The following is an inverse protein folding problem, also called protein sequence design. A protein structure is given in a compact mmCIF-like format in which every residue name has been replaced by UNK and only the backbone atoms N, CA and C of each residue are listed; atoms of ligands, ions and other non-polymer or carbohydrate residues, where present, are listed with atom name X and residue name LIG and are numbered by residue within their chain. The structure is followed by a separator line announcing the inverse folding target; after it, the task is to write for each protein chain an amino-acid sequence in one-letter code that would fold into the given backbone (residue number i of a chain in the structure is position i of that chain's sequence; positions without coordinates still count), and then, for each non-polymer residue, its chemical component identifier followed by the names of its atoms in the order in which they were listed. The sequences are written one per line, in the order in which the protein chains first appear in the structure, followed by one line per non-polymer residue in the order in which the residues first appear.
data_IF_296364140501
#
_entry.id   IF_296364140501
#
_cell.length_a   1.000
_cell.length_b   1.000
_cell.length_c   1.000
_cell.angle_alpha   90.00
_cell.angle_beta   90.00
_cell.angle_gamma   90.00
#
_symmetry.space_group_name_H-M   'P 1'
#
loop_
_entity.id
_entity.type
_entity.pdbx_description
1 polymer ?
#
# COMPACT_ATOMS: atom_id res chain seq x y z
N UNK A 1 -7.76 -13.32 24.73
CA UNK A 1 -6.73 -13.35 23.43
C UNK A 1 -6.58 -11.89 22.85
N UNK A 2 -5.17 -11.72 23.41
CA UNK A 2 -4.66 -10.27 23.25
C UNK A 2 -5.29 -9.80 21.78
N UNK A 3 -5.52 -8.30 21.61
CA UNK A 3 -6.54 -7.97 20.25
C UNK A 3 -5.56 -7.42 19.84
N UNK A 4 -4.93 -7.30 18.52
CA UNK A 4 -4.46 -6.36 17.81
C UNK A 4 -4.32 -5.12 17.52
N UNK A 5 -3.66 -4.34 18.23
CA UNK A 5 -3.70 -2.64 18.11
C UNK A 5 -3.29 -2.54 16.75
N UNK A 6 -3.89 -2.60 15.84
CA UNK A 6 -3.42 -1.65 14.50
C UNK A 6 -3.80 -0.26 14.01
N UNK A 7 -2.61 0.54 14.19
CA UNK A 7 -2.57 2.11 14.01
C UNK A 7 -1.73 2.63 12.42
N UNK A 8 -1.21 1.84 11.58
CA UNK A 8 -0.72 2.00 11.15
C UNK A 8 -0.63 1.19 9.71
N UNK A 9 -0.65 1.50 8.56
CA UNK A 9 -1.44 0.73 7.22
C UNK A 9 0.14 1.29 6.48
N UNK A 10 0.41 0.29 5.77
CA UNK A 10 1.61 0.19 4.47
C UNK A 10 1.02 -0.19 3.07
N UNK A 11 0.81 0.81 2.15
CA UNK A 11 0.19 -0.20 0.96
C UNK A 11 1.15 0.33 -0.30
N UNK A 12 1.46 -0.87 -1.02
CA UNK A 12 2.72 -1.26 -2.27
C UNK A 12 1.61 -0.52 -3.63
N UNK A 13 2.66 -0.42 -4.23
CA UNK A 13 2.33 -0.03 -5.57
C UNK A 13 1.49 -1.00 -6.49
N UNK A 14 0.74 -1.16 -7.21
CA UNK A 14 0.36 -2.60 -8.53
C UNK A 14 -0.31 -2.63 -9.19
N UNK A 15 -0.91 -1.63 -9.75
CA UNK A 15 -1.49 -1.42 -10.81
C UNK A 15 -3.16 -1.58 -10.84
N UNK A 16 -3.68 -2.27 -11.57
CA UNK A 16 -5.22 -3.54 -11.36
C UNK A 16 -5.24 -4.44 -9.84
N UNK A 17 -3.67 -4.54 -9.77
CA UNK A 17 -3.95 -5.79 -8.41
C UNK A 17 -4.48 -4.99 -7.21
N UNK A 18 -4.32 -3.43 -7.48
CA UNK A 18 -5.02 -2.56 -5.95
C UNK A 18 -6.34 -4.02 -5.76
N UNK A 19 -7.01 -4.03 -6.74
CA UNK A 19 -8.66 -5.17 -6.30
C UNK A 19 -8.05 -5.82 -5.70
N UNK A 20 -7.11 -6.35 -4.87
CA UNK A 20 -6.89 -7.76 -3.96
C UNK A 20 -6.69 -6.79 -2.49
N UNK A 21 -6.34 -5.49 -2.92
CA UNK A 21 -6.93 -4.70 -1.26
C UNK A 21 -7.77 -4.65 -0.78
N UNK A 22 -8.76 -4.22 -2.04
CA UNK A 22 -10.10 -4.40 -1.39
C UNK A 22 -10.75 -5.47 -0.83
N UNK A 23 -10.66 -6.87 -0.98
CA UNK A 23 -10.48 -7.90 -0.52
C UNK A 23 -9.56 -7.97 0.76
N UNK A 24 -8.77 -7.73 1.21
CA UNK A 24 -8.02 -7.89 1.95
C UNK A 24 -8.50 -6.32 3.28
N UNK A 25 -9.22 -5.41 2.77
CA UNK A 25 -9.59 -4.50 3.37
C UNK A 25 -11.23 -4.85 3.83
N UNK A 26 -11.98 -5.59 3.56
CA UNK A 26 -12.99 -6.35 3.86
C UNK A 26 -13.00 -6.90 4.58
N UNK A 27 -11.89 -8.05 4.97
CA UNK A 27 -11.42 -8.65 6.18
C UNK A 27 -11.34 -7.95 7.16
N UNK A 28 -10.28 -6.85 6.88
CA UNK A 28 -9.88 -5.60 8.08
C UNK A 28 -11.21 -5.24 9.06
N UNK A 29 -11.93 -4.87 7.93
CA UNK A 29 -13.28 -3.91 7.86
C UNK A 29 -13.84 -4.86 8.93
N UNK A 30 -14.57 -6.12 8.88
CA UNK A 30 -15.04 -7.02 9.56
C UNK A 30 -14.34 -7.16 10.99
N UNK A 31 -12.81 -7.26 10.75
CA UNK A 31 -12.41 -7.75 11.83
C UNK A 31 -12.08 -6.56 13.43
N UNK A 32 -12.74 -5.16 12.07
CA UNK A 32 -12.92 -3.98 13.03
C UNK A 32 -11.30 -3.30 13.27
N UNK A 33 -10.42 -4.17 12.38
CA UNK A 33 -8.77 -3.48 11.98
C UNK A 33 -8.75 -2.09 12.01
N UNK A 34 -9.24 -1.76 11.45
CA UNK A 34 -9.21 -0.47 10.31
C UNK A 34 -9.49 0.88 11.26
N UNK A 35 -10.56 0.40 12.56
CA UNK A 35 -10.85 1.42 13.45
C UNK A 35 -10.09 2.61 14.04
N UNK A 36 -8.63 2.20 14.17
CA UNK A 36 -7.77 2.57 14.84
C UNK A 36 -6.49 3.43 14.01
N UNK A 37 -6.34 3.22 12.46
CA UNK A 37 -5.70 3.57 11.75
C UNK A 37 -5.67 4.84 11.43
N UNK A 38 -4.26 5.66 11.61
CA UNK A 38 -4.33 7.23 12.10
C UNK A 38 -2.93 7.19 10.97
N UNK A 39 -2.20 6.48 10.66
CA UNK A 39 -1.20 6.68 9.91
C UNK A 39 -1.35 5.68 8.38
N UNK A 40 -1.06 6.26 7.05
CA UNK A 40 -1.16 5.18 5.68
C UNK A 40 -0.25 5.89 5.12
N UNK A 41 0.79 5.23 4.96
CA UNK A 41 2.20 5.40 3.99
C UNK A 41 1.47 4.35 2.82
N UNK A 42 1.45 5.35 1.36
CA UNK A 42 1.28 4.08 0.05
C UNK A 42 1.58 5.00 -1.30
N UNK A 43 1.89 3.89 -2.10
CA UNK A 43 2.48 4.17 -3.29
C UNK A 43 1.28 3.94 -4.30
N UNK A 44 0.81 4.54 -5.55
CA UNK A 44 0.29 4.53 -7.25
C UNK A 44 -1.26 3.63 -6.46
N UNK A 45 -1.33 2.38 -7.04
CA UNK A 45 -2.94 2.51 -6.16
C UNK A 45 -2.70 2.50 -5.14
N UNK A 46 -1.93 1.90 -4.25
CA UNK A 46 -2.41 1.51 -2.52
C UNK A 46 -2.43 3.49 -2.23
N UNK A 47 -1.99 4.19 -2.69
CA UNK A 47 -2.32 5.41 -2.24
C UNK A 47 -3.89 5.94 -2.66
N UNK A 48 -4.66 5.45 -3.63
CA UNK A 48 -5.65 5.54 -3.98
C UNK A 48 -6.60 5.05 -3.12
N UNK A 49 -6.39 3.63 -3.00
CA UNK A 49 -6.99 2.98 -1.70
C UNK A 49 -6.77 3.34 -0.38
N UNK A 50 -5.68 4.60 -0.20
CA UNK A 50 -5.46 5.18 1.01
C UNK A 50 -6.55 5.80 1.48
N UNK A 51 -7.14 6.88 0.26
CA UNK A 51 -8.37 7.58 0.28
C UNK A 51 -9.50 7.08 0.19
N UNK A 52 -9.67 5.80 0.28
CA UNK A 52 -11.36 5.25 0.49
C UNK A 52 -11.30 5.21 2.44
N UNK A 53 -10.11 4.57 2.42
CA UNK A 53 -9.79 4.45 4.25
C UNK A 53 -9.70 5.87 4.95
N UNK A 54 -9.31 6.72 4.49
CA UNK A 54 -9.13 7.93 4.86
C UNK A 54 -10.55 8.67 4.95
N UNK A 55 -10.95 8.67 3.47
CA UNK A 55 -12.65 9.06 3.41
C UNK A 55 -13.65 8.15 4.43
N UNK A 56 -13.22 7.03 5.13
CA UNK A 56 -14.81 6.51 5.36
C UNK A 56 -15.75 5.55 4.42
N UNK A 57 -15.25 5.01 3.34
CA UNK A 57 -16.39 4.46 2.31
C UNK A 57 -16.29 2.89 2.83
N UNK A 58 -17.86 2.80 2.84
CA UNK A 58 -17.97 1.61 2.99
C UNK A 58 -17.55 0.51 1.89
N UNK A 59 -17.56 -0.64 2.10
CA UNK A 59 -17.07 -1.85 1.12
C UNK A 59 -17.55 -1.82 0.18
N UNK A 60 -18.86 -1.60 -0.04
CA UNK A 60 -19.77 -1.60 -1.00
C UNK A 60 -19.33 -0.50 -1.92
N UNK A 61 -19.54 1.19 -0.90
CA UNK A 61 -19.15 2.04 -2.27
C UNK A 61 -17.57 1.98 -2.82
N UNK A 62 -16.65 1.29 -2.44
CA UNK A 62 -15.56 0.94 -2.87
C UNK A 62 -15.73 -0.16 -3.72
N UNK A 63 -16.69 -1.61 -3.65
CA UNK A 63 -16.93 -2.56 -4.81
C UNK A 63 -17.58 -1.51 -5.84
N UNK A 64 -18.56 -0.66 -5.55
CA UNK A 64 -19.24 -0.08 -6.64
C UNK A 64 -18.44 0.28 -7.57
N UNK A 65 -17.35 1.90 -6.74
CA UNK A 65 -16.49 2.57 -7.56
C UNK A 65 -15.68 1.40 -8.40
N UNK A 66 -14.55 0.01 -7.95
CA UNK A 66 -14.71 -0.80 -8.88
C UNK A 66 -15.13 -1.19 -9.88
N UNK A 67 -15.88 -1.63 -9.80
CA UNK A 67 -17.24 -2.50 -10.71
C UNK A 67 -17.50 -1.47 -11.77
N UNK A 68 -17.75 0.12 -11.68
CA UNK A 68 -17.81 1.09 -12.50
C UNK A 68 -17.10 1.46 -13.05
N UNK A 69 -15.52 1.50 -12.39
CA UNK A 69 -14.65 2.18 -13.21
C UNK A 69 -14.32 1.19 -14.61
N UNK A 70 -14.69 0.18 -14.88
CA UNK A 70 -14.21 -0.92 -16.25
C UNK A 70 -15.34 -0.16 -17.40
N UNK A 71 -16.64 0.71 -16.74
CA UNK A 71 -17.79 0.81 -18.17
C UNK A 71 -17.15 2.30 -18.37
N UNK A 72 -16.69 3.15 -17.53
CA UNK A 72 -16.36 4.14 -17.66
C UNK A 72 -14.83 4.18 -19.14
N UNK A 73 -15.57 4.83 -20.23
CA UNK A 73 -14.73 4.78 -20.93
C UNK A 73 -13.56 6.16 -21.23
N UNK A 74 -13.37 6.74 -20.24
CA UNK A 74 -12.75 7.62 -20.06
C UNK A 74 -11.78 7.55 -19.01
N UNK A 75 -11.83 6.51 -18.37
CA UNK A 75 -11.02 5.90 -17.22
C UNK A 75 -10.29 5.17 -18.18
N UNK A 76 -10.35 4.21 -18.80
CA UNK A 76 -9.97 2.66 -19.13
C UNK A 76 -9.24 2.51 -20.84
N UNK A 77 -9.61 3.55 -21.31
CA UNK A 77 -9.22 3.57 -23.25
C UNK A 77 -8.45 4.70 -23.23
N UNK A 78 -6.96 4.41 -23.38
CA UNK A 78 -5.83 5.01 -24.03
C UNK A 78 -5.99 5.08 -25.17
N UNK A 79 -6.75 5.72 -26.25
CA UNK A 79 -6.49 6.56 -27.64
C UNK A 79 -5.53 6.27 -28.13
N UNK A 80 -5.37 5.37 -29.21
CA UNK A 80 -3.98 4.93 -29.89
C UNK A 80 -3.53 5.94 -30.99
N UNK A 81 -4.40 6.95 -31.06
CA UNK A 81 -4.17 8.13 -32.31
C UNK A 81 -3.63 9.15 -31.27
N UNK A 82 -3.25 8.77 -30.07
CA UNK A 82 -2.47 9.91 -29.53
C UNK A 82 -1.15 9.69 -29.30
N UNK A 83 -0.45 8.89 -29.79
CA UNK A 83 0.91 8.43 -29.56
C UNK A 83 1.69 9.58 -29.61
N UNK A 84 1.59 10.95 -30.36
CA UNK A 84 2.60 11.71 -30.14
C UNK A 84 2.31 13.01 -28.73
N UNK A 85 1.74 12.50 -28.10
CA UNK A 85 1.32 12.94 -26.75
C UNK A 85 2.38 12.42 -25.84
N UNK A 86 3.24 11.26 -26.38
CA UNK A 86 4.28 11.01 -25.57
C UNK A 86 5.34 12.15 -25.46
N UNK A 87 5.47 12.80 -26.89
CA UNK A 87 6.53 13.31 -27.04
C UNK A 87 6.36 14.74 -26.59
N UNK A 88 4.95 15.40 -27.05
CA UNK A 88 4.38 16.64 -26.10
C UNK A 88 3.99 17.05 -24.95
N UNK A 89 3.50 15.78 -24.36
CA UNK A 89 2.70 15.70 -22.90
C UNK A 89 3.78 14.51 -21.79
N UNK A 90 4.63 13.98 -22.29
CA UNK A 90 5.22 12.77 -21.92
C UNK A 90 4.09 11.80 -21.59
N UNK A 91 3.46 11.63 -21.52
CA UNK A 91 2.25 10.60 -21.46
C UNK A 91 1.04 10.76 -22.76
N UNK A 92 0.42 9.54 -22.37
CA UNK A 92 -0.65 9.22 -23.51
C UNK A 92 -2.02 9.86 -22.68
N UNK A 93 -1.95 9.89 -21.50
CA UNK A 93 -3.26 10.31 -21.15
C UNK A 93 -3.58 10.94 -19.87
N UNK A 94 -3.89 12.09 -19.06
CA UNK A 94 -3.98 12.28 -18.13
C UNK A 94 -4.60 11.51 -17.08
N UNK A 95 -3.78 11.11 -15.61
CA UNK A 95 -5.01 10.37 -14.48
C UNK A 95 -5.84 11.57 -13.98
N UNK A 96 -5.94 12.75 -14.40
CA UNK A 96 -6.87 13.64 -13.61
C UNK A 96 -8.24 13.04 -14.04
N UNK A 97 -8.83 12.70 -15.11
CA UNK A 97 -10.21 12.17 -15.15
C UNK A 97 -10.35 11.01 -14.09
N UNK A 98 -9.55 10.01 -13.28
CA UNK A 98 -9.52 8.61 -12.96
C UNK A 98 -9.72 9.74 -11.49
N UNK A 99 -9.06 10.68 -11.19
CA UNK A 99 -9.65 11.52 -9.40
C UNK A 99 -10.63 12.23 -9.98
N UNK A 100 -11.11 12.67 -10.85
CA UNK A 100 -12.13 13.96 -10.89
C UNK A 100 -13.92 12.10 -10.44
N UNK A 101 -13.26 11.59 -11.40
CA UNK A 101 -14.34 10.44 -10.48
C UNK A 101 -14.84 9.98 -9.56
N UNK A 102 -13.25 9.46 -9.01
CA UNK A 102 -13.57 9.49 -6.72
C UNK A 102 -14.28 10.93 -6.60
N UNK A 103 -13.28 12.17 -6.81
CA UNK A 103 -14.03 13.06 -6.38
C UNK A 103 -15.71 13.42 -5.96
N UNK A 104 -16.06 13.08 -7.44
CA UNK A 104 -17.89 13.37 -7.63
C UNK A 104 -18.11 12.38 -6.54
N UNK A 105 -17.97 11.02 -6.51
CA UNK A 105 -18.22 9.98 -5.45
C UNK A 105 -18.30 10.62 -4.23
N UNK A 106 -17.07 11.44 -3.95
CA UNK A 106 -16.77 11.78 -2.22
C UNK A 106 -17.99 13.05 -2.44
N UNK A 107 -17.98 13.64 -3.13
CA UNK A 107 -18.54 15.31 -3.19
C UNK A 107 -20.31 14.93 -2.73
N UNK A 108 -20.67 13.50 -3.04
CA UNK A 108 -21.99 12.64 -2.29
C UNK A 108 -22.08 12.84 -0.94
N UNK A 109 -20.82 12.63 -0.07
CA UNK A 109 -20.77 12.67 1.44
C UNK A 109 -20.21 13.69 1.94
N UNK A 110 -19.43 13.85 1.09
CA UNK A 110 -18.80 15.14 1.68
C UNK A 110 -18.62 16.82 0.82
N UNK A 111 -19.77 17.26 0.67
CA UNK A 111 -19.87 18.35 -0.91
C UNK A 111 -18.63 19.29 -0.57
N UNK A 112 -17.22 19.52 0.58
CA UNK A 112 -16.42 20.51 0.65
C UNK A 112 -15.10 19.68 0.28
N UNK A 113 -14.93 18.30 -0.23
CA UNK A 113 -13.99 17.64 -0.65
C UNK A 113 -12.89 17.97 -1.46
N UNK A 114 -13.64 18.87 -2.56
CA UNK A 114 -12.18 19.45 -3.56
C UNK A 114 -11.26 20.03 -2.97
N UNK A 115 -10.17 19.44 -3.43
CA UNK A 115 -8.39 19.93 -3.07
C UNK A 115 -8.17 20.07 -1.60
N UNK A 116 -8.80 19.36 -0.52
CA UNK A 116 -8.44 19.36 0.40
C UNK A 116 -7.01 18.69 0.91
N UNK A 117 -6.19 19.67 1.50
CA UNK A 117 -4.29 19.52 1.61
C UNK A 117 -4.61 18.19 2.86
N UNK A 118 -3.25 17.87 2.78
CA UNK A 118 -2.56 16.88 3.90
C UNK A 118 -3.08 17.13 5.63
N UNK A 119 -2.77 18.72 5.37
CA UNK A 119 -3.36 19.27 7.01
C UNK A 119 -4.59 19.17 7.32
N UNK A 120 -5.75 19.67 6.39
CA UNK A 120 -7.15 19.31 6.14
C UNK A 120 -7.82 18.00 6.32
N UNK A 121 -6.95 17.10 6.08
CA UNK A 121 -7.52 15.47 6.17
C UNK A 121 -6.84 15.31 7.25
N UNK A 122 -5.44 15.13 8.01
CA UNK A 122 -5.13 15.14 9.08
C UNK A 122 -6.31 15.84 9.98
N UNK A 123 -6.51 16.95 10.32
CA UNK A 123 -7.54 17.27 11.04
C UNK A 123 -8.91 17.28 11.43
N UNK A 124 -9.51 16.90 10.07
CA UNK A 124 -11.06 16.39 9.42
C UNK A 124 -11.01 14.89 9.88
N UNK A 125 -10.15 13.97 9.71
CA UNK A 125 -10.59 12.37 9.56
C UNK A 125 -9.27 12.04 10.74
N UNK A 126 -8.64 12.92 11.26
CA UNK A 126 -7.48 12.10 11.83
C UNK A 126 -6.58 10.68 11.31
N UNK A 127 -6.54 10.88 10.27
CA UNK A 127 -5.37 10.29 9.46
C UNK A 127 -4.15 11.10 8.57
N UNK A 128 -3.38 10.47 9.12
CA UNK A 128 -1.86 11.09 8.06
C UNK A 128 -1.82 10.58 7.05
N UNK A 129 -1.32 10.56 5.88
CA UNK A 129 -0.84 10.25 4.50
C UNK A 129 -0.11 11.10 4.58
N UNK A 130 0.88 9.58 3.36
CA UNK A 130 2.67 9.36 3.63
C UNK A 130 2.32 9.21 1.67
N UNK A 131 2.56 9.59 0.72
CA UNK A 131 2.40 9.16 -0.64
C UNK A 131 3.52 9.26 -1.09
N UNK A 132 4.18 8.32 -2.06
CA UNK A 132 5.45 8.02 -2.13
C UNK A 132 5.36 8.67 -3.55
N UNK A 133 6.17 9.45 -4.14
CA UNK A 133 6.68 9.84 -5.66
C UNK A 133 7.49 9.53 -5.95
N UNK A 134 7.85 9.87 -7.68
CA UNK A 134 9.18 10.35 -8.38
C UNK A 134 9.15 11.54 -8.83
N UNK A 135 10.43 12.51 -8.52
CA UNK A 135 10.86 13.91 -8.56
C UNK A 135 11.52 13.59 -9.92
N UNK A 136 11.54 13.54 -10.94
CA UNK A 136 12.12 13.64 -12.23
C UNK A 136 13.11 14.28 -12.52
N UNK A 137 12.59 15.98 -11.97
CA UNK A 137 13.99 16.87 -12.02
C UNK A 137 14.92 16.76 -10.89
N UNK A 138 14.96 16.04 -10.11
CA UNK A 138 15.60 15.77 -8.80
C UNK A 138 16.38 14.49 -8.89
N UNK A 139 15.88 13.58 -9.64
CA UNK A 139 16.35 12.28 -9.75
C UNK A 139 16.23 11.89 -8.19
N UNK A 140 14.98 11.46 -7.76
CA UNK A 140 15.10 11.57 -5.97
C UNK A 140 13.53 10.87 -5.61
N UNK A 141 13.30 10.23 -4.74
CA UNK A 141 11.99 9.76 -4.22
C UNK A 141 11.80 10.72 -3.52
N UNK A 142 10.27 11.37 -3.52
CA UNK A 142 9.84 12.59 -2.84
C UNK A 142 7.92 11.90 -2.04
N UNK A 143 8.32 12.14 -0.72
CA UNK A 143 7.02 11.58 0.03
C UNK A 143 6.63 12.80 0.19
N UNK A 144 5.20 12.86 -0.39
CA UNK A 144 3.82 14.19 0.42
C UNK A 144 3.00 13.43 1.25
N UNK A 145 3.29 14.29 2.83
CA UNK A 145 2.95 14.54 3.77
C UNK A 145 2.23 15.64 4.78
N UNK A 146 1.49 15.13 5.83
CA UNK A 146 1.76 16.80 6.63
C UNK A 146 2.45 17.18 6.68
N UNK A 147 4.10 16.32 7.40
CA UNK A 147 5.07 17.20 7.77
C UNK A 147 5.71 17.79 6.86
N UNK A 148 5.95 17.48 5.66
CA UNK A 148 6.79 18.14 4.37
C UNK A 148 5.95 18.91 3.50
N UNK A 149 4.78 18.29 3.54
CA UNK A 149 4.05 19.31 2.18
C UNK A 149 2.43 19.45 2.68
N UNK A 150 2.43 19.86 3.58
CA UNK A 150 0.86 20.62 4.39
C UNK A 150 -0.27 20.91 3.72
N UNK A 151 0.26 21.91 2.99
CA UNK A 151 -0.74 22.95 2.01
C UNK A 151 -0.90 22.12 0.43
N UNK A 152 -0.18 20.90 0.25
CA UNK A 152 -1.14 20.14 -1.06
C UNK A 152 -1.95 19.21 -1.14
N UNK A 153 -2.85 19.53 -2.22
CA UNK A 153 -3.83 18.50 -2.06
C UNK A 153 -3.53 17.12 -1.56
N UNK A 154 -4.07 16.27 -1.56
CA UNK A 154 -4.16 15.22 -1.26
C UNK A 154 -4.31 14.41 -2.49
N UNK A 155 -5.43 14.92 -3.57
CA UNK A 155 -5.82 14.22 -4.45
C UNK A 155 -4.56 14.28 -5.71
N UNK A 156 -4.14 15.65 -5.57
CA UNK A 156 -2.90 16.04 -6.14
C UNK A 156 -1.68 14.93 -6.23
N UNK A 157 -1.09 15.08 -5.01
CA UNK A 157 -0.58 13.96 -4.53
C UNK A 157 -0.89 12.38 -5.13
N UNK A 158 -1.56 11.92 -4.80
CA UNK A 158 -2.52 10.96 -5.43
C UNK A 158 -1.79 10.95 -6.92
N UNK A 159 -2.63 11.52 -7.68
CA UNK A 159 -2.54 12.15 -9.17
C UNK A 159 -1.02 11.34 -9.15
N UNK A 160 0.21 12.28 -8.53
CA UNK A 160 1.09 11.98 -9.13
C UNK A 160 1.93 10.57 -8.47
N UNK A 161 1.45 10.19 -7.42
CA UNK A 161 2.11 8.93 -7.23
C UNK A 161 1.31 7.46 -8.18
N UNK A 162 0.17 8.09 -8.67
CA UNK A 162 -0.44 7.10 -9.41
C UNK A 162 -0.03 7.42 -11.33
N UNK A 163 0.61 7.97 -11.55
CA UNK A 163 1.53 8.69 -12.61
C UNK A 163 2.29 7.79 -13.43
N UNK A 164 2.07 6.76 -14.12
CA UNK A 164 2.71 5.51 -14.78
C UNK A 164 3.42 6.78 -16.01
N UNK A 165 4.63 6.52 -16.06
CA UNK A 165 5.29 7.10 -16.89
C UNK A 165 5.15 6.25 -18.60
N UNK A 166 5.00 7.42 -19.36
CA UNK A 166 4.52 6.90 -20.72
C UNK A 166 2.84 6.68 -20.91
N UNK A 167 2.20 6.50 -19.77
CA UNK A 167 0.55 6.16 -19.98
C UNK A 167 0.09 7.14 -19.38
N UNK A 168 0.71 7.91 -18.21
CA UNK A 168 -0.18 8.83 -17.78
C UNK A 168 0.52 10.06 -17.83
N UNK A 169 0.40 11.33 -18.27
CA UNK A 169 1.63 12.33 -18.01
C UNK A 169 1.54 12.87 -16.70
N UNK A 170 2.94 13.35 -16.62
CA UNK A 170 3.49 13.25 -15.09
C UNK A 170 2.73 15.02 -14.46
N UNK A 171 2.23 15.36 -13.26
CA UNK A 171 1.88 15.75 -12.40
C UNK A 171 2.88 16.95 -12.14
N UNK A 172 2.70 18.43 -12.66
CA UNK A 172 3.53 19.64 -12.07
C UNK A 172 2.92 20.12 -10.71
N UNK A 173 3.95 20.20 -9.54
CA UNK A 173 3.60 20.49 -8.54
C UNK A 173 5.05 21.30 -8.24
N UNK A 174 4.63 22.94 -8.13
CA UNK A 174 5.65 23.67 -7.20
C UNK A 174 6.75 24.09 -8.36
N UNK A 175 6.01 23.65 -9.83
CA UNK A 175 7.47 23.96 -10.70
C UNK A 175 8.56 22.77 -11.12
N UNK A 176 7.93 21.73 -10.52
CA UNK A 176 8.72 19.85 -10.24
C UNK A 176 7.76 19.20 -11.06
N UNK A 177 8.27 18.30 -11.76
CA UNK A 177 7.52 16.91 -12.50
C UNK A 177 7.55 15.40 -11.48
N UNK A 178 6.21 15.32 -11.50
CA UNK A 178 6.55 14.04 -10.72
C UNK A 178 5.73 12.91 -11.06
N UNK A 179 6.33 11.63 -10.90
CA UNK A 179 5.37 10.36 -11.77
C UNK A 179 5.69 9.59 -10.32
N UNK A 180 4.76 8.11 -10.53
CA UNK A 180 4.66 6.98 -9.55
C UNK A 180 5.49 6.74 -8.76
N UNK A 181 5.65 6.42 -7.50
CA UNK A 181 6.91 6.12 -6.57
C UNK A 181 7.33 4.74 -6.58
N UNK A 182 6.50 3.70 -7.94
CA UNK A 182 7.13 2.92 -7.95
C UNK A 182 8.72 2.49 -8.62
N UNK A 183 9.15 3.90 -9.19
CA UNK A 183 10.39 3.85 -9.54
C UNK A 183 11.33 4.08 -8.83
N UNK A 184 11.16 4.78 -7.35
CA UNK A 184 11.96 5.22 -6.23
C UNK A 184 11.83 4.18 -5.03
N UNK A 185 10.20 4.21 -5.12
CA UNK A 185 10.17 3.70 -3.83
C UNK A 185 8.53 3.49 -4.02
N UNK A 186 8.69 1.81 -4.31
CA UNK A 186 6.97 1.28 -4.39
C UNK A 186 6.51 0.82 -3.33
N UNK A 187 7.42 0.77 -2.25
CA UNK A 187 6.81 0.38 -0.72
C UNK A 187 7.61 0.81 0.43
N UNK A 188 6.95 1.98 0.69
CA UNK A 188 7.16 2.84 1.65
C UNK A 188 7.37 3.19 3.33
N UNK A 189 7.80 1.38 3.40
CA UNK A 189 7.63 1.25 4.78
C UNK A 189 8.59 1.79 5.91
N UNK A 190 9.65 2.77 5.05
CA UNK A 190 10.55 3.06 6.03
C UNK A 190 10.49 4.39 6.97
N UNK A 191 9.26 5.14 6.38
CA UNK A 191 8.77 5.92 7.06
C UNK A 191 7.80 5.49 8.24
N UNK A 192 7.85 4.25 8.83
CA UNK A 192 7.45 4.10 10.12
C UNK A 192 8.13 2.88 10.69
N UNK A 193 9.72 3.32 10.38
CA UNK A 193 11.12 2.30 11.22
C UNK A 193 10.79 2.52 12.82
N UNK A 194 10.23 3.24 13.51
CA UNK A 194 10.51 3.90 14.62
C UNK A 194 9.22 3.06 15.43
N UNK A 195 8.08 2.89 14.75
CA UNK A 195 6.99 1.98 14.96
C UNK A 195 6.94 0.63 15.26
N UNK A 196 6.44 0.08 16.14
CA UNK A 196 6.33 -1.50 16.36
C UNK A 196 5.67 -2.26 15.41
N UNK A 197 6.48 -3.31 14.84
CA UNK A 197 5.45 -4.12 13.74
C UNK A 197 4.42 -4.36 14.12
N UNK A 198 4.39 -4.84 15.37
CA UNK A 198 2.93 -5.43 16.41
C UNK A 198 1.63 -4.61 15.48
N UNK A 199 2.21 -2.75 15.46
CA UNK A 199 1.18 -1.95 15.73
C UNK A 199 1.15 -1.60 13.60
N UNK A 200 1.84 -2.34 12.59
CA UNK A 200 1.90 -2.11 11.30
C UNK A 200 1.56 -3.01 10.58
N UNK A 201 0.37 -2.91 9.67
CA UNK A 201 -0.30 -3.56 8.87
C UNK A 201 0.51 -3.24 7.21
N UNK A 202 1.58 -4.07 6.78
CA UNK A 202 2.01 -3.50 5.74
C UNK A 202 1.84 -4.27 4.62
N UNK A 203 0.92 -4.16 3.57
CA UNK A 203 0.88 -4.71 2.15
C UNK A 203 1.37 -4.55 0.88
N UNK A 204 1.65 -5.54 0.52
CA UNK A 204 2.28 -5.75 -0.75
C UNK A 204 2.01 -6.80 -1.72
N UNK A 205 2.07 -6.32 -2.98
CA UNK A 205 1.78 -6.98 -4.29
C UNK A 205 2.57 -7.28 -4.57
N UNK A 206 3.45 -8.41 -5.05
CA UNK A 206 4.28 -9.03 -5.69
C UNK A 206 3.85 -10.00 -6.53
N UNK A 207 4.87 -9.85 -7.82
CA UNK A 207 4.43 -10.86 -8.60
C UNK A 207 5.21 -11.66 -8.47
N UNK A 208 5.16 -13.11 -9.10
CA UNK A 208 6.04 -14.36 -8.80
C UNK A 208 6.34 -13.78 -10.57
N UNK A 209 7.75 -14.28 -10.58
CA UNK A 209 8.07 -14.42 -12.42
C UNK A 209 7.76 -15.21 -13.11
N UNK A 210 6.67 -14.38 -13.88
CA UNK A 210 6.02 -15.78 -15.19
C UNK A 210 7.25 -16.18 -15.76
N UNK A 211 6.83 -17.72 -16.36
CA UNK A 211 7.77 -18.74 -16.99
C UNK A 211 7.64 -17.43 -18.32
N UNK A 212 8.94 -18.07 -18.98
CA UNK A 212 9.19 -17.22 -19.96
C UNK A 212 8.16 -17.68 -21.48
N UNK A 213 7.29 -16.88 -21.88
CA UNK A 213 6.68 -17.49 -23.04
C UNK A 213 6.79 -16.79 -24.29
N UNK A 214 8.40 -17.54 -25.54
CA UNK A 214 8.00 -17.00 -26.34
C UNK A 214 7.80 -16.28 -27.44
N UNK A 215 7.62 -14.72 -27.46
CA UNK A 215 6.69 -14.93 -27.85
C UNK A 215 6.78 -13.77 -29.82
N UNK A 216 6.55 -14.76 -30.77
CA UNK A 216 6.60 -14.08 -32.08
C UNK A 216 6.25 -12.82 -32.46
N UNK A 217 6.16 -11.87 -31.75
CA UNK A 217 5.30 -10.56 -32.23
C UNK A 217 6.64 -9.74 -33.00
N UNK A 218 5.37 -8.96 -34.24
CA UNK A 218 6.48 -8.23 -34.66
C UNK A 218 6.48 -6.56 -33.86
N UNK A 219 8.08 -6.16 -34.13
CA UNK A 219 8.37 -4.79 -33.38
C UNK A 219 7.33 -3.80 -33.76
N UNK A 220 6.31 -3.16 -33.25
CA UNK A 220 5.92 -2.07 -33.50
C UNK A 220 5.65 -1.23 -31.88
N UNK A 221 5.34 0.00 -32.09
CA UNK A 221 5.26 1.40 -30.75
C UNK A 221 4.91 0.30 -29.50
N UNK A 222 3.73 -0.40 -29.46
CA UNK A 222 2.89 -1.12 -28.71
C UNK A 222 3.85 -2.13 -27.66
N UNK A 223 4.37 -2.85 -28.65
CA UNK A 223 5.84 -3.69 -28.35
C UNK A 223 6.34 -2.81 -27.55
N UNK A 224 7.19 -2.20 -27.99
CA UNK A 224 8.31 -1.52 -27.34
C UNK A 224 7.89 -0.94 -26.08
N UNK A 225 6.63 0.04 -25.65
CA UNK A 225 5.56 0.57 -24.72
C UNK A 225 5.69 -0.83 -23.53
N UNK A 226 5.01 -1.77 -24.47
CA UNK A 226 5.19 -3.38 -23.36
C UNK A 226 6.29 -3.60 -22.59
N UNK A 227 7.48 -3.57 -23.35
CA UNK A 227 8.76 -4.31 -22.91
C UNK A 227 9.35 -3.04 -22.07
N UNK A 228 8.94 -1.64 -22.24
CA UNK A 228 9.24 -0.92 -21.37
C UNK A 228 8.69 -0.73 -19.80
N UNK A 229 7.02 -0.93 -20.22
CA UNK A 229 6.69 -1.31 -18.44
C UNK A 229 7.16 -2.55 -18.11
N UNK A 230 7.32 -3.53 -18.66
CA UNK A 230 7.91 -5.00 -18.16
C UNK A 230 9.62 -4.24 -17.46
N UNK A 231 9.88 -3.85 -18.22
CA UNK A 231 11.22 -3.10 -17.87
C UNK A 231 11.05 -2.67 -16.42
N UNK A 232 10.11 -1.81 -16.05
CA UNK A 232 9.67 -1.10 -15.12
C UNK A 232 8.79 -1.83 -13.84
N UNK A 233 8.79 -3.00 -14.38
CA UNK A 233 8.36 -3.65 -13.05
C UNK A 233 9.39 -4.72 -12.52
N UNK A 234 10.42 -4.59 -14.13
CA UNK A 234 11.73 -5.89 -12.97
C UNK A 234 12.49 -4.84 -12.23
N UNK A 235 12.13 -3.28 -12.39
CA UNK A 235 12.68 -2.13 -11.18
C UNK A 235 12.01 -2.25 -9.69
N UNK A 236 10.77 -2.24 -10.63
CA UNK A 236 9.66 -2.30 -8.65
C UNK A 236 9.89 -3.68 -7.93
N UNK A 237 9.99 -4.80 -8.80
CA UNK A 237 10.25 -6.27 -8.04
C UNK A 237 11.71 -5.89 -7.26
N UNK A 238 12.50 -5.64 -8.08
CA UNK A 238 14.03 -5.29 -7.38
C UNK A 238 14.21 -4.46 -6.05
N UNK A 239 13.65 -3.27 -6.39
CA UNK A 239 13.69 -2.54 -5.07
C UNK A 239 13.25 -3.07 -3.39
N UNK A 240 11.42 -3.65 -3.72
CA UNK A 240 10.98 -4.46 -3.02
C UNK A 240 11.55 -5.73 -2.20
N UNK A 241 12.38 -6.32 -3.29
CA UNK A 241 13.36 -7.55 -2.86
C UNK A 241 14.65 -7.34 -2.17
N UNK A 242 15.45 -6.23 -2.45
CA UNK A 242 16.64 -6.28 -2.11
C UNK A 242 16.93 -5.25 -1.20
N UNK A 243 16.11 -4.35 -1.08
CA UNK A 243 16.49 -3.20 0.40
C UNK A 243 15.50 -3.16 1.46
N UNK A 244 14.43 -3.92 1.61
CA UNK A 244 13.20 -3.90 2.64
C UNK A 244 12.23 -5.17 3.31
N UNK A 245 12.85 -6.33 2.62
CA UNK A 245 12.47 -7.54 3.22
C UNK A 245 13.62 -8.72 3.82
N UNK A 246 13.98 -7.70 4.77
CA UNK A 246 15.20 -8.99 5.81
C UNK A 246 14.31 -10.35 5.81
N UNK A 247 14.78 -11.37 6.17
CA UNK A 247 14.43 -12.64 6.58
C UNK A 247 13.24 -12.76 7.50
N UNK A 248 13.65 -12.15 8.45
CA UNK A 248 13.25 -12.17 9.72
C UNK A 248 11.71 -11.44 10.12
N UNK A 249 11.72 -10.35 9.12
CA UNK A 249 10.26 -9.56 9.07
C UNK A 249 9.03 -10.14 8.00
N UNK A 250 9.54 -11.08 7.11
CA UNK A 250 8.29 -12.06 6.62
C UNK A 250 7.10 -11.89 7.31
N UNK A 251 6.85 -12.68 8.35
CA UNK A 251 5.76 -13.02 8.67
C UNK A 251 4.87 -11.58 9.38
N UNK A 252 5.40 -10.59 9.23
CA UNK A 252 4.68 -8.74 9.65
C UNK A 252 4.28 -7.90 8.23
N UNK A 253 4.85 -9.04 7.04
CA UNK A 253 4.08 -8.85 6.20
C UNK A 253 3.05 -9.43 5.62
N UNK A 254 1.73 -8.58 5.12
CA UNK A 254 0.63 -9.49 3.82
C UNK A 254 1.14 -9.44 2.45
N UNK A 255 2.12 -10.38 2.38
CA UNK A 255 2.07 -10.96 0.93
C UNK A 255 1.31 -11.50 0.48
N UNK A 256 0.42 -11.81 -0.30
CA UNK A 256 -0.34 -12.36 -1.52
C UNK A 256 0.45 -13.49 -2.23
N UNK A 257 0.72 -14.56 -2.12
CA UNK A 257 1.87 -15.58 -2.91
C UNK A 257 0.29 -15.98 -3.95
N UNK A 258 1.19 -16.39 -4.88
CA UNK A 258 0.15 -17.24 -6.05
C UNK A 258 -0.81 -15.81 -6.44
N UNK A 259 -0.22 -15.12 -7.03
CA UNK A 259 -1.17 -13.73 -7.82
C UNK A 259 -0.39 -14.60 -9.57
N UNK A 260 -1.34 -15.53 -9.92
CA UNK A 260 -1.37 -16.15 -11.02
C UNK A 260 -1.51 -15.29 -11.81
N UNK A 261 -1.03 -15.69 -13.57
CA UNK A 261 -1.05 -14.68 -14.59
C UNK A 261 -2.21 -14.24 -15.45
N UNK A 262 -3.64 -15.46 -15.17
CA UNK A 262 -5.06 -14.58 -14.75
C UNK A 262 -5.33 -13.85 -14.21
N UNK A 263 -4.71 -13.34 -12.97
CA UNK A 263 -4.38 -12.01 -12.22
C UNK A 263 -3.72 -10.98 -12.42
N UNK A 264 -2.91 -11.14 -13.75
CA UNK A 264 -1.91 -10.19 -14.33
C UNK A 264 -2.96 -8.97 -15.05
N UNK A 265 -2.61 -8.13 -15.06
CA UNK A 265 -3.28 -6.50 -15.96
C UNK A 265 -3.26 -7.06 -17.47
N UNK A 266 -4.29 -7.53 -17.67
CA UNK A 266 -4.45 -7.41 -19.01
C UNK A 266 -4.35 -6.35 -19.84
N UNK A 267 -3.42 -5.70 -20.39
CA UNK A 267 -3.38 -4.45 -20.98
C UNK A 267 -3.47 -4.99 -22.46
N UNK A 268 -4.48 -4.87 -23.11
CA UNK A 268 -5.07 -5.27 -24.04
C UNK A 268 -5.26 -3.98 -25.19
N UNK A 269 -3.91 -4.26 -25.79
CA UNK A 269 -3.60 -3.34 -26.76
C UNK A 269 -4.19 -3.22 -28.12
N UNK A 270 -5.22 -2.75 -28.55
CA UNK A 270 -5.73 -2.98 -29.65
C UNK A 270 -6.00 -1.70 -30.99
N UNK A 271 -6.42 -2.31 -32.20
CA UNK A 271 -6.36 -0.66 -33.11
C UNK A 271 -7.40 0.18 -32.44
N UNK A 272 -7.91 0.19 -31.35
CA UNK A 272 -8.87 1.13 -30.92
C UNK A 272 -8.60 2.02 -29.38
N UNK A 273 -7.39 1.14 -29.05
CA UNK A 273 -6.59 1.89 -27.84
C UNK A 273 -6.04 0.72 -26.94
N UNK A 274 -5.31 1.14 -26.28
CA UNK A 274 -5.01 0.46 -24.75
C UNK A 274 -6.03 0.29 -24.06
N UNK A 275 -6.45 -0.99 -23.38
CA UNK A 275 -8.00 -0.78 -22.34
C UNK A 275 -6.91 -1.51 -21.34
N UNK A 276 -7.47 -1.23 -19.88
CA UNK A 276 -7.54 -1.75 -18.97
C UNK A 276 -8.25 -2.40 -18.46
N UNK A 277 -8.33 -4.09 -18.96
CA UNK A 277 -9.78 -4.53 -18.71
C UNK A 277 -9.60 -6.02 -18.07
N UNK A 278 -10.41 -5.55 -16.93
CA UNK A 278 -10.65 -6.64 -15.45
C UNK A 278 -12.10 -7.46 -16.20
N UNK A 279 -12.39 -8.51 -16.47
CA UNK A 279 -14.05 -9.04 -15.82
C UNK A 279 -14.34 -9.15 -14.34
N UNK A 280 -15.71 -9.27 -14.99
CA UNK A 280 -16.23 -9.02 -13.38
C UNK A 280 -15.97 -10.27 -12.48
N UNK A 281 -15.83 -11.62 -12.84
CA UNK A 281 -15.43 -12.45 -12.39
C UNK A 281 -13.62 -12.05 -11.82
N UNK A 282 -12.82 -11.98 -13.15
CA UNK A 282 -11.30 -11.64 -12.19
C UNK A 282 -11.31 -10.54 -11.34
N UNK A 283 -12.20 -9.53 -11.21
CA UNK A 283 -12.23 -8.48 -9.96
C UNK A 283 -12.87 -9.66 -8.62
N UNK A 284 -14.02 -10.34 -9.20
CA UNK A 284 -14.47 -11.18 -7.67
C UNK A 284 -13.57 -12.44 -7.64
N UNK A 285 -12.51 -13.09 -7.90
CA UNK A 285 -11.54 -13.71 -8.06
C UNK A 285 -10.53 -13.29 -7.02
N UNK A 286 -10.02 -12.07 -7.15
CA UNK A 286 -9.06 -11.30 -6.51
C UNK A 286 -9.70 -10.45 -4.95
N UNK A 287 -11.04 -9.71 -5.40
CA UNK A 287 -11.42 -9.72 -3.98
C UNK A 287 -11.44 -10.85 -2.86
N UNK A 288 -12.46 -12.15 -3.26
CA UNK A 288 -11.56 -13.52 -2.49
C UNK A 288 -10.79 -13.85 -2.17
N UNK A 289 -9.52 -13.38 -3.13
CA UNK A 289 -8.50 -13.98 -2.58
C UNK A 289 -7.84 -13.38 -1.68
N UNK A 290 -7.61 -12.24 -2.00
CA UNK A 290 -7.42 -10.64 -1.27
C UNK A 290 -8.01 -10.84 0.37
N UNK A 291 -9.39 -11.40 0.33
CA UNK A 291 -10.13 -11.33 1.75
C UNK A 291 -9.67 -12.52 2.64
N UNK A 292 -9.44 -13.95 1.85
CA UNK A 292 -8.91 -15.19 2.35
C UNK A 292 -7.24 -15.00 3.19
N UNK A 293 -6.62 -14.51 1.94
CA UNK A 293 -5.36 -14.28 2.38
C UNK A 293 -5.27 -13.24 3.31
N UNK A 294 -5.87 -12.20 4.07
CA UNK A 294 -5.49 -11.46 4.55
C UNK A 294 -6.48 -11.92 5.98
N UNK A 295 -7.07 -12.88 5.64
CA UNK A 295 -7.53 -13.77 7.18
C UNK A 295 -6.64 -14.73 7.36
N UNK A 296 -5.72 -15.35 6.52
CA UNK A 296 -4.49 -16.36 6.49
C UNK A 296 -3.33 -15.75 7.37
N UNK A 297 -3.34 -14.19 6.91
CA UNK A 297 -2.30 -13.87 7.99
C UNK A 297 -2.42 -12.87 9.12
N UNK A 298 -3.81 -12.50 9.22
CA UNK A 298 -4.23 -12.19 10.59
C UNK A 298 -4.25 -12.89 11.69
N UNK A 299 -4.81 -14.62 11.31
CA UNK A 299 -4.58 -15.59 12.22
C UNK A 299 -3.07 -15.59 12.75
N UNK A 300 -2.36 -15.77 11.67
CA UNK A 300 -0.82 -15.97 11.78
C UNK A 300 -0.06 -14.88 12.92
N UNK A 301 -0.76 -14.00 12.84
CA UNK A 301 -0.36 -12.49 13.48
C UNK A 301 -1.10 -12.81 14.85
N UNK A 302 -2.46 -13.03 15.50
CA UNK A 302 -2.86 -13.72 16.56
C UNK A 302 -1.50 -14.77 17.19
N UNK A 303 -1.42 -15.70 16.64
CA UNK A 303 -0.63 -16.67 17.04
C UNK A 303 1.08 -16.28 17.33
N UNK A 304 1.59 -15.40 16.46
CA UNK A 304 2.82 -14.91 16.74
C UNK A 304 2.68 -14.00 18.29
N UNK A 305 1.58 -13.45 18.15
CA UNK A 305 1.13 -12.22 19.42
C UNK A 305 1.15 -13.52 20.25
N UNK A 306 0.69 -14.01 20.56
CA UNK A 306 0.07 -14.96 21.56
C UNK A 306 1.31 -15.91 22.19
N UNK A 307 2.77 -16.37 21.30
CA UNK A 307 3.77 -16.62 21.67
C UNK A 307 5.08 -15.95 22.25
N UNK A 308 4.56 -14.99 22.02
CA UNK A 308 5.65 -13.89 22.43
C UNK A 308 5.25 -13.61 23.59
N UNK A 309 4.17 -13.13 24.20
CA UNK A 309 2.94 -12.64 25.19
C UNK A 309 3.54 -14.01 26.34
N UNK A 310 2.87 -15.69 25.87
CA UNK A 310 3.86 -16.44 26.43
C UNK A 310 5.01 -16.75 27.21
N UNK A 311 5.88 -16.06 26.20
CA UNK A 311 7.66 -16.41 26.14
C UNK A 311 7.97 -14.96 27.58
N UNK A 312 6.70 -13.77 27.42
CA UNK A 312 7.36 -12.75 27.80
C UNK A 312 6.77 -13.04 29.55
N UNK A 313 5.47 -13.84 29.72
CA UNK A 313 5.17 -13.85 30.88
C UNK A 313 5.91 -15.41 31.83
N UNK A 314 6.42 -15.91 30.45
CA UNK A 314 8.00 -16.88 31.22
C UNK A 314 8.69 -16.37 32.06
N UNK A 315 9.46 -15.44 31.34
CA UNK A 315 10.16 -14.76 31.73
C UNK A 315 10.31 -13.79 33.08
N UNK A 316 9.36 -13.15 33.14
CA UNK A 316 8.58 -12.66 34.49
C UNK A 316 8.80 -13.66 35.49
N UNK A 317 8.01 -14.86 35.37
CA UNK A 317 7.77 -15.60 36.48
C UNK A 317 9.43 -16.20 36.92
N UNK A 318 10.23 -16.51 36.04
CA UNK A 318 11.72 -16.69 36.02
C UNK A 318 12.33 -15.84 36.81
N UNK A 319 12.15 -14.55 36.90
CA UNK A 319 13.10 -13.17 37.54
C UNK A 319 12.14 -13.25 38.92
N UNK A 320 10.66 -13.15 39.50
CA UNK A 320 10.20 -13.79 41.20
C UNK A 320 10.91 -14.83 41.70
N UNK A 321 10.72 -16.37 41.05
CA UNK A 321 11.49 -17.08 41.49
C UNK A 321 13.07 -16.47 42.32
N UNK A 322 13.75 -15.83 41.35
CA UNK A 322 15.41 -15.56 41.44
C UNK A 322 15.35 -14.69 42.81
N UNK A 323 14.16 -13.87 42.80
CA UNK A 323 13.91 -12.65 44.13
C UNK A 323 13.51 -13.07 45.39
N UNK A 324 13.73 -14.45 45.91
CA UNK A 324 13.36 -14.93 46.91
C UNK A 324 14.56 -14.66 47.86
N UNK A 325 13.86 -13.91 49.22
CA UNK A 325 14.88 -12.65 50.38
C UNK A 325 15.72 -14.06 51.16
N UNK A 326 17.04 -13.63 50.73
CA UNK A 326 18.36 -13.97 51.50
C UNK A 326 17.32 -14.20 53.14
N UNK A 327 17.20 -15.43 53.46
CA UNK A 327 17.02 -15.05 55.00
C UNK A 327 18.37 -14.65 55.72
N UNK A 328 18.21 -13.91 56.53
CA UNK A 328 18.86 -13.39 57.07
C UNK A 328 19.06 -14.30 58.48
N UNK A 329 20.54 -15.09 58.45
CA UNK A 329 21.20 -16.09 59.86
C UNK A 329 21.95 -15.13 60.33
N UNK A 330 22.21 -13.97 61.18
CA UNK A 330 23.18 -13.60 61.68
C UNK A 330 22.18 -13.74 63.19
N UNK A 331 22.31 -14.27 64.31
CA UNK A 331 22.10 -14.18 65.86
C UNK A 331 22.36 -15.38 65.97
N UNK A 332 23.93 -15.89 66.39
CA UNK A 332 24.07 -16.45 68.02
C UNK A 332 25.03 -15.84 69.22
N UNK A 333 24.95 -15.09 69.81
CA UNK A 333 25.34 -14.33 70.24
C UNK A 333 25.86 -15.41 71.38
N UNK A 334 27.55 -15.66 71.74
CA UNK A 334 28.00 -16.26 72.74
C UNK A 334 28.00 -15.50 74.13
N UNK A 335 27.84 -15.73 75.30
CA UNK A 335 27.98 -15.06 76.60
C UNK A 335 29.34 -14.96 77.04
N UNK A 336 29.44 -13.98 77.43
CA UNK A 336 30.91 -13.86 78.23
C UNK A 336 30.87 -14.12 79.07
N UNK A 337 31.58 -14.98 79.46
CA UNK A 337 31.96 -15.86 80.70
C UNK A 337 33.03 -15.14 81.64
N UNK A 338 33.42 -14.19 82.73
CA UNK A 338 34.09 -14.00 83.67
C UNK A 338 35.08 -14.92 84.00
N UNK A 339 36.32 -14.22 84.40
CA UNK A 339 37.32 -14.34 85.06
C UNK A 339 38.54 -13.68 84.58
#
# INVERSE_FOLDING_TARGET
MDKLNITHLVLSGGGMRGVIFIGALRYLYIEGLLKNITHISANSIGSFVALFITFKLSIEEIEEIVYNSKDDKELCVIPTKNYYRIISKLGLCSITNFMAHLKRRLSIKYPDIDDLTFKEVSQRFGVNLYFSTTNINRCENRIFSIEETPDISVFTACEASMSIPLIFTPILIDGEYYYDGAFSNNFPIKIFSNISKENIIAMILYKERDEYVPTNTKINIFYILRQICKMFEILRVRQVTINELKSEDKDYYFMPRNITMQHSMNIIVNRKGVKLDLSNQQIDEMILYGFSSMADYIDRRKELLYEKNKTRLAGLAGLEEQSEPLCDTSEQSEPLCDT
#
